data_IF_406141128617
#
_entry.id   IF_406141128617
#
_cell.length_a   1.000
_cell.length_b   1.000
_cell.length_c   1.000
_cell.angle_alpha   90.00
_cell.angle_beta   90.00
_cell.angle_gamma   90.00
#
_symmetry.space_group_name_H-M   'P 1'
#
loop_
_entity.id
_entity.type
_entity.pdbx_description
1 polymer ?
#
# COMPACT_ATOMS: atom_id res chain seq x y z
N UNK A 1 -20.37 22.08 -56.74
CA UNK A 1 -20.04 20.70 -57.86
C UNK A 1 -18.55 20.75 -57.58
N UNK A 2 -18.34 19.70 -57.22
CA UNK A 2 -17.10 19.22 -56.30
C UNK A 2 -16.24 18.38 -57.60
N UNK A 3 -14.74 18.58 -56.94
CA UNK A 3 -13.83 17.47 -57.84
C UNK A 3 -13.62 16.59 -57.01
N UNK A 4 -13.61 15.12 -57.64
CA UNK A 4 -13.10 14.16 -56.91
C UNK A 4 -11.21 13.53 -56.85
N UNK A 5 -10.87 12.70 -56.43
CA UNK A 5 -9.64 12.75 -56.33
C UNK A 5 -8.40 12.57 -57.71
N UNK A 6 -8.97 12.04 -58.65
CA UNK A 6 -8.91 12.22 -60.26
C UNK A 6 -9.42 13.86 -60.76
N UNK A 7 -9.67 14.70 -60.67
CA UNK A 7 -10.64 15.87 -60.72
C UNK A 7 -11.31 15.88 -61.86
N UNK A 8 -12.02 15.08 -61.60
CA UNK A 8 -13.65 14.63 -61.76
C UNK A 8 -14.76 15.76 -61.49
N UNK A 9 -15.38 16.08 -62.19
CA UNK A 9 -16.47 16.95 -61.83
C UNK A 9 -17.66 15.69 -61.20
N UNK A 10 -18.16 15.61 -59.87
CA UNK A 10 -18.98 15.16 -59.50
C UNK A 10 -20.16 16.14 -58.54
N UNK A 11 -21.04 15.16 -59.30
CA UNK A 11 -22.12 15.50 -58.08
C UNK A 11 -22.56 15.23 -56.55
N UNK A 12 -23.46 16.21 -55.93
CA UNK A 12 -23.58 16.06 -54.52
C UNK A 12 -24.91 14.50 -54.47
N UNK A 13 -25.13 14.35 -55.34
CA UNK A 13 -26.22 13.21 -55.61
C UNK A 13 -25.43 11.74 -55.94
N UNK A 14 -24.22 11.93 -56.60
CA UNK A 14 -22.96 10.21 -56.79
C UNK A 14 -22.06 10.62 -55.83
N UNK A 15 -22.17 10.77 -54.65
CA UNK A 15 -21.16 10.86 -53.76
C UNK A 15 -22.08 9.38 -52.62
N UNK A 16 -21.86 8.47 -52.80
CA UNK A 16 -22.47 7.14 -51.86
C UNK A 16 -22.25 7.75 -50.43
N UNK A 17 -23.37 8.16 -49.34
CA UNK A 17 -23.22 8.79 -47.77
C UNK A 17 -21.91 7.44 -47.49
N UNK A 18 -21.02 8.27 -46.68
CA UNK A 18 -20.19 7.06 -46.15
C UNK A 18 -21.00 6.40 -44.56
N UNK A 19 -20.49 4.65 -44.62
CA UNK A 19 -21.05 3.69 -44.28
C UNK A 19 -20.83 4.08 -43.09
N UNK A 20 -21.91 3.87 -41.40
CA UNK A 20 -21.41 3.92 -40.41
C UNK A 20 -19.90 4.07 -39.97
N UNK A 21 -19.09 2.91 -40.04
CA UNK A 21 -17.96 2.93 -39.54
C UNK A 21 -16.80 4.06 -40.39
N UNK A 22 -17.34 4.01 -41.30
CA UNK A 22 -15.94 4.82 -42.33
C UNK A 22 -16.68 6.54 -41.34
N UNK A 23 -17.46 6.83 -41.26
CA UNK A 23 -17.38 8.06 -40.33
C UNK A 23 -17.43 7.80 -38.63
N UNK A 24 -17.36 6.67 -38.20
CA UNK A 24 -16.77 6.39 -36.86
C UNK A 24 -15.14 6.39 -36.59
N UNK A 25 -14.66 6.10 -38.05
CA UNK A 25 -13.13 6.31 -37.87
C UNK A 25 -12.78 7.55 -38.30
N UNK A 26 -13.50 8.35 -39.41
CA UNK A 26 -12.72 9.73 -39.56
C UNK A 26 -13.32 10.73 -38.15
N UNK A 27 -14.63 10.35 -37.42
CA UNK A 27 -14.53 11.13 -36.02
C UNK A 27 -13.12 11.19 -35.33
N UNK A 28 -12.73 9.62 -35.04
CA UNK A 28 -11.93 9.18 -34.35
C UNK A 28 -10.31 9.53 -34.64
N UNK A 29 -10.24 9.76 -36.25
CA UNK A 29 -9.24 10.33 -36.79
C UNK A 29 -8.65 12.00 -36.15
N UNK A 30 -9.85 12.70 -35.98
CA UNK A 30 -10.24 14.26 -36.21
C UNK A 30 -10.27 14.38 -34.15
N UNK A 31 -10.35 13.31 -33.71
CA UNK A 31 -10.10 13.22 -32.07
C UNK A 31 -11.29 13.49 -31.54
N UNK A 32 -12.48 13.12 -32.45
CA UNK A 32 -14.04 13.79 -31.50
C UNK A 32 -14.62 12.08 -31.85
N UNK A 33 -14.40 11.87 -30.69
CA UNK A 33 -14.97 10.51 -29.81
C UNK A 33 -16.53 10.34 -29.77
N UNK A 34 -17.00 9.72 -30.47
CA UNK A 34 -18.92 9.42 -30.16
C UNK A 34 -19.07 9.23 -29.14
N UNK A 35 -18.12 8.55 -28.06
CA UNK A 35 -18.32 8.35 -26.34
C UNK A 35 -16.66 8.64 -25.81
N UNK A 36 -17.12 8.86 -25.11
CA UNK A 36 -15.62 9.26 -23.94
C UNK A 36 -15.36 7.63 -23.64
N UNK A 37 -14.37 7.53 -23.92
CA UNK A 37 -13.72 6.37 -23.75
C UNK A 37 -13.37 6.13 -21.69
N UNK A 38 -13.92 5.12 -20.92
CA UNK A 38 -14.09 5.36 -19.28
C UNK A 38 -12.49 4.90 -19.36
N UNK A 39 -12.51 5.75 -18.33
CA UNK A 39 -10.85 5.89 -18.20
C UNK A 39 -10.73 4.30 -17.36
N UNK A 40 -10.06 3.21 -17.41
CA UNK A 40 -9.59 2.75 -17.13
C UNK A 40 -8.95 2.71 -15.18
N UNK A 41 -9.55 3.49 -14.53
CA UNK A 41 -8.78 3.79 -13.19
C UNK A 41 -8.56 2.35 -12.11
N UNK A 42 -7.86 1.62 -12.44
CA UNK A 42 -8.01 0.60 -11.57
C UNK A 42 -7.28 1.30 -10.05
N UNK A 43 -8.05 1.11 -9.18
CA UNK A 43 -7.40 1.57 -7.69
C UNK A 43 -6.58 0.99 -7.74
N UNK A 44 -4.94 1.50 -6.78
CA UNK A 44 -4.06 0.45 -6.79
C UNK A 44 -4.93 -0.59 -5.50
N UNK A 45 -4.64 -1.99 -5.18
CA UNK A 45 -5.06 -2.43 -4.19
C UNK A 45 -4.00 -2.03 -2.81
N UNK A 46 -4.68 -0.92 -1.77
CA UNK A 46 -4.16 -0.81 -0.77
C UNK A 46 -4.57 -1.99 0.16
N UNK A 47 -3.12 -2.43 -0.14
CA UNK A 47 -2.40 -3.61 0.93
C UNK A 47 -1.91 -2.67 1.91
N UNK A 48 -2.92 -3.12 3.44
CA UNK A 48 -2.43 -2.14 4.56
C UNK A 48 -1.40 -3.06 5.12
N UNK A 49 -0.62 -1.81 4.31
CA UNK A 49 1.64 -1.88 5.31
C UNK A 49 0.96 -1.74 6.69
N UNK A 50 0.85 -1.96 7.21
CA UNK A 50 1.15 -2.13 8.97
C UNK A 50 1.34 -0.70 9.60
N UNK A 51 0.25 -0.18 9.78
CA UNK A 51 0.30 1.19 10.37
C UNK A 51 1.08 1.07 11.65
N UNK A 52 1.91 1.33 12.12
CA UNK A 52 2.02 1.88 13.72
C UNK A 52 1.46 3.39 13.77
N UNK A 53 1.13 2.90 15.13
CA UNK A 53 0.22 4.04 15.79
C UNK A 53 1.23 4.83 16.58
N UNK A 54 2.20 4.14 17.47
CA UNK A 54 3.30 4.86 18.46
C UNK A 54 3.98 3.49 19.57
N UNK A 55 4.66 4.07 19.94
CA UNK A 55 5.92 3.27 20.79
C UNK A 55 5.02 3.51 22.21
N UNK A 56 4.58 2.49 23.23
CA UNK A 56 4.21 2.60 24.71
C UNK A 56 5.07 2.27 25.71
N UNK A 57 5.52 2.91 26.48
CA UNK A 57 6.49 3.06 26.82
C UNK A 57 5.76 1.97 28.37
N UNK A 58 6.56 1.46 28.99
CA UNK A 58 6.64 0.94 30.32
C UNK A 58 7.86 0.38 31.33
N UNK A 59 7.32 0.53 32.01
CA UNK A 59 8.48 0.11 33.54
C UNK A 59 9.16 -0.85 33.57
N UNK A 60 9.82 -1.27 34.41
CA UNK A 60 10.18 -2.76 34.97
C UNK A 60 10.65 -3.53 33.84
N UNK A 61 11.36 -3.00 32.97
CA UNK A 61 11.82 -3.74 31.39
C UNK A 61 10.65 -5.19 31.45
N UNK A 62 9.30 -5.16 31.52
CA UNK A 62 8.49 -5.93 31.20
C UNK A 62 7.46 -4.94 29.97
N UNK A 63 6.96 -5.50 29.32
CA UNK A 63 6.09 -4.62 27.92
C UNK A 63 4.72 -4.58 28.70
N UNK A 64 4.17 -5.79 29.66
CA UNK A 64 3.17 -5.71 30.59
C UNK A 64 3.11 -4.92 31.70
N UNK A 65 4.35 -4.49 31.90
CA UNK A 65 4.74 -3.36 33.25
C UNK A 65 3.99 -2.69 33.22
N UNK A 66 3.77 -1.63 34.46
CA UNK A 66 3.30 -0.11 34.47
C UNK A 66 3.31 1.08 33.18
N UNK A 67 2.58 1.46 32.99
CA UNK A 67 2.72 2.27 31.45
C UNK A 67 3.15 4.07 32.19
N UNK A 68 4.32 3.79 31.45
CA UNK A 68 4.99 5.34 31.90
C UNK A 68 4.60 6.46 30.28
N UNK A 69 3.43 6.90 30.24
CA UNK A 69 2.87 7.46 29.08
C UNK A 69 3.66 8.64 28.64
N UNK A 70 4.61 9.23 29.43
CA UNK A 70 4.96 10.67 29.46
C UNK A 70 6.47 10.18 28.36
N UNK A 71 6.83 9.25 28.12
CA UNK A 71 7.90 8.52 27.74
C UNK A 71 7.52 7.67 26.59
N UNK A 72 6.22 7.55 25.85
CA UNK A 72 5.64 7.00 24.49
C UNK A 72 6.16 8.21 23.57
N UNK A 73 6.57 7.13 22.52
CA UNK A 73 6.79 7.77 21.02
C UNK A 73 6.39 8.02 19.87
N UNK A 74 6.84 8.41 19.05
CA UNK A 74 6.80 8.35 17.64
C UNK A 74 6.85 7.00 16.80
N UNK A 75 6.25 6.30 15.95
CA UNK A 75 6.82 5.38 15.22
C UNK A 75 8.50 5.71 14.70
N UNK A 76 8.63 6.42 14.15
CA UNK A 76 9.89 7.24 13.95
C UNK A 76 11.14 7.22 14.73
N UNK A 77 10.53 6.89 16.01
CA UNK A 77 11.73 7.54 16.87
C UNK A 77 12.54 5.69 17.64
N UNK A 78 13.64 6.34 16.90
CA UNK A 78 14.83 5.24 17.96
C UNK A 78 14.22 4.81 19.00
N UNK A 79 14.11 3.38 19.39
CA UNK A 79 13.53 2.99 21.04
C UNK A 79 15.32 2.36 21.16
N UNK A 80 16.04 2.82 22.10
CA UNK A 80 17.22 2.45 22.38
C UNK A 80 17.02 1.24 23.09
N UNK A 81 18.17 0.83 23.79
CA UNK A 81 18.10 -0.58 24.52
C UNK A 81 18.32 0.22 25.96
N UNK A 82 17.47 -0.79 26.77
CA UNK A 82 17.26 -0.61 28.20
C UNK A 82 15.68 0.12 28.29
N UNK A 83 15.14 0.25 27.45
CA UNK A 83 13.73 0.75 27.59
C UNK A 83 12.64 -0.58 27.25
N UNK A 84 11.38 -1.03 28.21
CA UNK A 84 10.66 -2.14 27.84
C UNK A 84 9.77 -0.78 27.61
N UNK A 85 8.10 -1.50 26.39
CA UNK A 85 7.32 -1.52 26.04
C UNK A 85 6.56 -1.83 24.90
N UNK A 86 5.98 -1.60 24.15
CA UNK A 86 5.17 -2.50 22.73
C UNK A 86 5.39 -1.44 21.54
N UNK A 87 5.11 -1.91 20.60
CA UNK A 87 4.78 -0.87 19.04
C UNK A 87 2.99 -1.02 19.05
N UNK A 88 2.66 -0.21 19.43
CA UNK A 88 0.63 -0.33 18.62
C UNK A 88 0.81 -0.23 17.11
N UNK A 89 0.58 -1.33 16.82
CA UNK A 89 0.57 -1.86 15.24
C UNK A 89 -1.06 -1.54 14.80
N UNK A 90 -1.49 -1.09 13.89
CA UNK A 90 -2.86 -1.04 13.39
C UNK A 90 -2.79 -2.34 12.30
N UNK A 91 -3.46 -3.39 12.95
CA UNK A 91 -4.45 -4.40 12.14
C UNK A 91 -3.31 -5.23 12.19
N UNK A 92 -2.31 -5.51 12.94
CA UNK A 92 -1.64 -6.61 13.76
C UNK A 92 -1.44 -6.51 15.64
N UNK A 93 -1.03 -7.64 15.65
CA UNK A 93 -0.85 -7.52 17.66
C UNK A 93 0.43 -6.22 17.35
N UNK A 94 0.16 -5.84 18.52
CA UNK A 94 1.43 -5.42 19.28
C UNK A 94 2.94 -6.02 19.23
N UNK A 95 3.77 -5.31 19.15
CA UNK A 95 5.36 -6.06 19.12
C UNK A 95 6.02 -5.40 20.47
N UNK A 96 6.06 -6.52 21.53
CA UNK A 96 6.75 -5.93 22.87
C UNK A 96 7.86 -6.47 22.97
N UNK A 97 8.40 -5.54 23.75
CA UNK A 97 10.15 -5.22 23.96
C UNK A 97 10.20 -5.01 25.21
N UNK A 98 11.28 -6.02 25.84
CA UNK A 98 11.66 -6.28 26.93
C UNK A 98 13.02 -4.71 27.14
N UNK A 99 13.90 -4.50 28.34
CA UNK A 99 14.85 -3.91 28.05
C UNK A 99 16.29 -4.28 27.03
N UNK A 100 16.20 -5.43 27.01
CA UNK A 100 17.43 -5.99 26.14
C UNK A 100 16.83 -6.31 24.59
N UNK A 101 17.03 -5.03 24.21
CA UNK A 101 16.50 -5.13 22.73
C UNK A 101 17.66 -4.45 21.87
N UNK A 102 18.07 -4.91 20.64
CA UNK A 102 19.00 -3.60 19.80
C UNK A 102 17.81 -2.67 19.49
N UNK A 103 18.68 -1.34 19.19
CA UNK A 103 17.78 -0.17 18.85
C UNK A 103 16.50 -0.51 17.31
N UNK A 104 15.77 0.36 17.21
CA UNK A 104 14.43 0.05 16.59
C UNK A 104 13.58 1.38 16.71
N UNK A 105 12.69 1.00 15.11
CA UNK A 105 11.66 1.77 15.44
C UNK A 105 10.39 1.22 15.61
N UNK A 106 9.16 1.59 15.61
CA UNK A 106 7.95 1.08 15.89
C UNK A 106 8.06 0.55 14.14
N UNK A 107 7.84 2.07 13.40
CA UNK A 107 8.11 1.48 11.59
C UNK A 107 8.09 0.17 11.39
N UNK A 108 9.41 0.13 11.38
CA UNK A 108 10.15 -1.26 10.93
C UNK A 108 9.44 -2.29 11.78
N UNK A 109 9.72 -2.40 12.65
CA UNK A 109 8.87 -3.64 13.88
C UNK A 109 7.36 -3.58 12.87
N UNK A 110 6.38 -3.05 13.25
CA UNK A 110 5.04 -3.19 12.98
C UNK A 110 5.27 -3.78 10.95
N UNK A 111 6.30 -3.31 10.63
CA UNK A 111 6.11 -3.97 9.00
C UNK A 111 6.80 -5.24 9.07
N UNK A 112 7.47 -5.82 9.69
CA UNK A 112 8.08 -6.86 9.66
C UNK A 112 7.19 -8.02 10.77
N UNK A 113 6.43 -7.72 11.27
CA UNK A 113 5.70 -8.94 12.39
C UNK A 113 4.69 -9.27 11.94
N UNK A 114 5.01 -10.44 10.96
CA UNK A 114 4.37 -11.35 10.74
C UNK A 114 4.93 -13.16 11.25
N UNK A 115 5.73 -12.88 11.69
CA UNK A 115 6.72 -14.10 12.64
C UNK A 115 6.55 -13.39 14.20
N UNK A 116 5.94 -14.34 14.77
CA UNK A 116 6.28 -14.07 16.04
C UNK A 116 7.31 -14.88 16.82
N UNK A 117 8.55 -14.31 17.49
CA UNK A 117 9.14 -14.96 18.48
C UNK A 117 8.06 -15.65 19.33
N UNK A 118 8.11 -17.01 20.03
CA UNK A 118 7.61 -17.78 20.11
C UNK A 118 8.42 -17.25 21.60
N UNK A 119 7.62 -16.84 22.80
CA UNK A 119 8.48 -16.84 24.38
C UNK A 119 7.77 -17.84 24.71
N UNK A 120 7.84 -19.21 24.92
CA UNK A 120 7.59 -20.95 25.40
C UNK A 120 8.67 -21.35 26.04
N UNK A 121 8.98 -21.57 27.04
CA UNK A 121 10.29 -21.62 27.51
C UNK A 121 10.35 -22.97 27.50
N UNK A 122 11.34 -23.70 27.93
CA UNK A 122 11.36 -25.59 28.63
C UNK A 122 11.62 -26.63 27.50
N UNK A 123 13.01 -26.97 28.45
CA UNK A 123 13.32 -28.48 28.70
C UNK A 123 13.86 -29.37 28.03
N UNK A 124 15.19 -29.33 27.28
CA UNK A 124 15.87 -30.85 27.56
C UNK A 124 17.10 -30.91 28.39
N UNK A 125 16.75 -32.12 29.52
CA UNK A 125 17.40 -32.59 30.64
C UNK A 125 18.64 -32.98 30.04
N UNK A 126 19.84 -32.76 30.92
CA UNK A 126 21.58 -33.29 30.33
C UNK A 126 21.32 -34.85 31.30
N UNK A 127 20.84 -35.85 31.38
CA UNK A 127 21.42 -36.66 31.46
C UNK A 127 21.72 -38.16 30.87
N UNK A 128 22.91 -38.52 30.48
CA UNK A 128 23.10 -40.26 31.12
C UNK A 128 24.69 -40.07 30.75
N UNK A 129 25.23 -40.64 31.56
CA UNK A 129 26.43 -41.24 31.45
C UNK A 129 27.61 -42.24 30.73
#
# INVERSE_FOLDING_TARGET
>A
MFLDEHQKVVSTHDMAPLGEEQIHALLNQHGIYTHTPKPEYTPPTFEPTAICKAWRQTGGCDPAGDREPMADESCTTMIANGRSGFCECIGKPNVDYVCEHMEMTCEEACAESDSTPDAASDDETSDEF
#
